data_IF_231121026039
#
_entry.id   IF_231121026039
#
_cell.length_a   1.000
_cell.length_b   1.000
_cell.length_c   1.000
_cell.angle_alpha   90.00
_cell.angle_beta   90.00
_cell.angle_gamma   90.00
#
_symmetry.space_group_name_H-M   'P 1'
#
loop_
_entity.id
_entity.type
_entity.pdbx_description
1 polymer ?
#
# COMPACT_ATOMS: atom_id res chain seq x y z
N UNK A 1 23.99 42.03 22.03
CA UNK A 1 23.07 42.81 21.85
C UNK A 1 21.86 42.97 20.92
N UNK A 2 20.75 42.12 21.55
CA UNK A 2 19.08 41.78 20.83
C UNK A 2 19.04 42.77 19.76
N UNK A 3 18.25 42.95 18.81
CA UNK A 3 17.64 43.63 18.05
C UNK A 3 15.92 42.44 17.98
N UNK A 4 15.27 43.25 18.43
CA UNK A 4 13.67 42.51 18.43
C UNK A 4 12.99 43.17 16.99
N UNK A 5 11.98 42.57 16.64
CA UNK A 5 11.56 42.71 15.38
C UNK A 5 10.08 43.46 15.64
N UNK A 6 10.33 44.84 15.69
CA UNK A 6 9.45 45.93 16.22
C UNK A 6 10.15 47.11 16.09
N UNK A 7 10.59 47.20 14.53
CA UNK A 7 10.02 48.93 14.11
C UNK A 7 10.12 48.84 12.81
N UNK A 8 9.50 48.85 11.88
CA UNK A 8 9.31 49.30 11.05
C UNK A 8 8.21 49.23 10.34
N UNK A 9 6.80 50.13 11.06
CA UNK A 9 5.66 50.29 10.34
C UNK A 9 5.03 52.24 10.95
N UNK A 10 6.47 52.65 10.53
CA UNK A 10 5.75 54.19 10.48
C UNK A 10 6.65 55.24 9.27
N UNK A 11 5.89 55.54 8.23
CA UNK A 11 6.03 57.25 7.69
C UNK A 11 5.89 56.67 5.87
N UNK A 12 4.71 57.30 5.46
CA UNK A 12 4.19 57.45 4.00
C UNK A 12 2.69 58.61 3.67
N UNK A 13 2.92 59.46 4.03
CA UNK A 13 1.48 59.48 4.15
C UNK A 13 1.62 61.21 2.46
N UNK A 14 0.91 60.21 1.87
CA UNK A 14 0.52 60.85 0.68
C UNK A 14 -0.98 61.17 0.15
N UNK A 15 -1.33 61.86 0.35
CA UNK A 15 -2.75 62.90 -0.43
C UNK A 15 -3.13 62.54 -1.55
N UNK A 16 -4.06 61.75 -1.89
CA UNK A 16 -4.80 61.36 -2.81
C UNK A 16 -6.30 61.89 -3.06
N UNK A 17 -6.75 62.31 -3.44
CA UNK A 17 -8.48 62.69 -4.14
C UNK A 17 -9.40 61.69 -4.06
N UNK A 18 -10.33 61.77 -2.98
CA UNK A 18 -11.15 60.90 -2.94
C UNK A 18 -12.63 61.31 -3.63
N UNK A 19 -12.91 60.79 -5.24
CA UNK A 19 -13.67 61.06 -5.96
C UNK A 19 -15.12 60.12 -5.23
N UNK A 20 -16.05 60.50 -5.19
CA UNK A 20 -17.14 59.75 -4.52
C UNK A 20 -17.96 59.50 -5.76
N UNK A 21 -18.15 58.54 -5.97
CA UNK A 21 -19.29 57.87 -6.94
C UNK A 21 -20.30 56.91 -6.05
N UNK A 22 -21.22 57.80 -5.88
CA UNK A 22 -22.75 57.59 -5.69
C UNK A 22 -23.48 57.12 -6.69
N UNK A 23 -23.42 56.19 -6.95
CA UNK A 23 -24.82 55.41 -8.03
C UNK A 23 -25.02 54.05 -8.02
N UNK A 24 -26.16 53.30 -7.70
CA UNK A 24 -26.73 52.26 -8.17
C UNK A 24 -26.27 51.01 -8.94
N UNK A 25 -25.09 50.92 -8.63
CA UNK A 25 -23.91 49.78 -9.38
C UNK A 25 -23.36 48.62 -8.38
N UNK A 26 -23.58 48.83 -6.46
CA UNK A 26 -23.38 48.39 -5.93
C UNK A 26 -24.27 47.02 -5.15
N UNK A 27 -25.32 46.61 -6.13
CA UNK A 27 -26.25 45.83 -6.13
C UNK A 27 -26.90 44.90 -6.54
N UNK A 28 -25.03 44.83 -7.55
CA UNK A 28 -25.57 43.29 -8.89
C UNK A 28 -24.05 42.43 -8.64
N UNK A 29 -23.03 43.23 -7.27
CA UNK A 29 -22.05 42.20 -7.35
C UNK A 29 -22.04 41.54 -5.38
N UNK A 30 -23.36 42.04 -4.88
CA UNK A 30 -24.30 41.42 -3.79
C UNK A 30 -24.62 40.22 -3.61
N UNK A 31 -24.43 39.00 -4.74
CA UNK A 31 -24.88 37.83 -5.15
C UNK A 31 -23.63 36.46 -5.49
N UNK A 32 -22.17 37.27 -4.37
CA UNK A 32 -20.73 36.31 -4.96
C UNK A 32 -21.81 35.37 -3.86
N UNK A 33 -22.21 34.42 -4.28
CA UNK A 33 -22.00 32.88 -3.51
C UNK A 33 -20.90 32.91 -3.27
N UNK A 34 -20.16 32.24 -2.35
CA UNK A 34 -19.16 31.80 -1.57
C UNK A 34 -19.34 30.72 -2.28
N UNK A 35 -18.39 30.32 -3.37
CA UNK A 35 -18.25 28.76 -3.31
C UNK A 35 -17.74 27.88 -2.08
N UNK A 36 -18.52 27.46 -1.76
CA UNK A 36 -17.80 27.11 -0.30
C UNK A 36 -16.42 26.37 -0.76
N UNK A 37 -15.71 26.32 -0.45
CA UNK A 37 -14.07 25.86 -0.54
C UNK A 37 -14.11 24.06 -1.27
N UNK A 38 -13.25 23.96 -1.99
CA UNK A 38 -13.73 22.54 -2.50
C UNK A 38 -13.56 21.80 -1.66
N UNK A 39 -14.72 20.88 -0.89
CA UNK A 39 -14.29 20.26 -0.38
C UNK A 39 -13.54 19.38 0.01
N UNK A 40 -12.62 18.68 0.56
CA UNK A 40 -11.45 18.21 0.89
C UNK A 40 -11.93 16.76 0.92
N UNK A 41 -11.46 15.66 -0.27
CA UNK A 41 -12.01 14.42 0.02
C UNK A 41 -13.98 13.98 -0.09
N UNK A 42 -14.98 13.53 0.70
CA UNK A 42 -16.03 12.89 0.25
C UNK A 42 -16.74 13.90 1.37
N UNK A 43 -15.93 14.45 2.26
CA UNK A 43 -16.39 14.83 3.43
C UNK A 43 -16.34 14.07 5.19
N UNK A 44 -17.37 14.58 5.90
CA UNK A 44 -16.92 13.60 7.36
C UNK A 44 -17.84 12.37 7.27
N UNK A 45 -16.98 11.48 8.04
CA UNK A 45 -17.20 9.62 8.22
C UNK A 45 -18.93 10.20 8.69
N UNK A 46 -19.70 8.79 8.82
CA UNK A 46 -20.70 8.78 9.50
C UNK A 46 -20.21 7.62 10.36
N UNK A 47 -20.86 7.47 11.77
CA UNK A 47 -21.07 6.49 12.47
C UNK A 47 -21.71 5.38 11.68
N UNK A 48 -21.27 3.79 11.61
CA UNK A 48 -22.02 3.28 11.70
C UNK A 48 -22.74 2.06 12.65
N UNK A 49 -24.35 2.16 12.24
CA UNK A 49 -24.94 1.33 13.02
C UNK A 49 -24.91 0.07 13.57
N UNK A 50 -24.25 -0.23 12.61
CA UNK A 50 -23.64 -1.94 12.50
C UNK A 50 -22.25 -1.54 13.38
N UNK A 51 -21.52 -1.00 13.69
CA UNK A 51 -19.80 -0.74 14.38
C UNK A 51 -19.00 -1.69 13.49
N UNK A 52 -18.88 -1.61 11.77
CA UNK A 52 -18.30 -2.41 11.38
C UNK A 52 -17.03 -1.76 10.74
N UNK A 53 -18.04 -0.35 9.62
CA UNK A 53 -17.15 0.83 9.01
C UNK A 53 -17.71 1.94 8.65
N UNK A 54 -17.40 2.59 9.33
CA UNK A 54 -17.69 4.32 8.84
C UNK A 54 -17.31 4.79 7.78
N UNK A 55 -18.27 5.57 6.97
CA UNK A 55 -17.88 5.93 5.40
C UNK A 55 -18.71 7.75 5.54
N UNK A 56 -17.79 7.85 4.72
CA UNK A 56 -19.05 9.85 4.26
C UNK A 56 -20.25 9.35 3.99
N UNK A 57 -21.02 10.15 3.50
CA UNK A 57 -22.65 10.26 3.04
C UNK A 57 -22.55 9.98 1.80
N UNK A 58 -23.70 8.88 1.28
CA UNK A 58 -23.70 8.17 0.20
C UNK A 58 -22.91 7.53 -0.83
N UNK A 59 -22.30 6.78 0.59
CA UNK A 59 -21.17 5.75 0.90
C UNK A 59 -21.81 4.51 1.46
N UNK A 60 -21.60 2.98 1.12
CA UNK A 60 -21.94 2.01 1.45
C UNK A 60 -21.33 1.04 1.50
N UNK A 61 -21.19 -0.03 2.12
CA UNK A 61 -20.85 -1.46 1.95
C UNK A 61 -21.84 -2.35 2.25
N UNK A 62 -20.79 -3.87 1.86
CA UNK A 62 -21.25 -5.34 2.31
C UNK A 62 -20.00 -5.75 2.77
N UNK A 63 -20.10 -6.58 3.20
CA UNK A 63 -19.42 -7.90 3.94
C UNK A 63 -18.97 -8.89 2.85
N UNK A 64 -18.40 -9.02 2.42
CA UNK A 64 -18.32 -10.43 1.21
C UNK A 64 -17.72 -11.53 1.90
N UNK A 65 -16.51 -11.47 3.07
CA UNK A 65 -16.13 -12.81 3.21
C UNK A 65 -15.60 -12.13 4.80
N UNK A 66 -15.58 -13.26 5.73
CA UNK A 66 -15.11 -13.38 7.51
C UNK A 66 -14.05 -14.55 7.58
N UNK A 67 -13.29 -14.34 7.80
CA UNK A 67 -12.31 -15.68 8.71
C UNK A 67 -12.72 -16.14 9.83
N UNK A 68 -12.66 -17.65 9.15
CA UNK A 68 -13.45 -18.56 9.91
C UNK A 68 -14.81 -19.05 9.32
N UNK A 69 -15.75 -18.23 8.47
CA UNK A 69 -16.98 -18.75 8.05
C UNK A 69 -16.11 -19.56 6.50
N UNK A 70 -17.26 -20.81 5.91
CA UNK A 70 -16.53 -21.69 5.89
C UNK A 70 -16.40 -21.16 3.63
N UNK A 71 -15.39 -22.16 3.28
CA UNK A 71 -15.09 -21.43 1.66
C UNK A 71 -15.78 -21.71 1.13
N UNK A 72 -16.35 -20.78 0.07
CA UNK A 72 -17.70 -21.38 -0.22
C UNK A 72 -17.50 -22.75 -1.58
N UNK A 73 -16.24 -22.97 -1.82
CA UNK A 73 -16.36 -23.45 -3.22
C UNK A 73 -14.81 -24.23 -2.93
N UNK A 74 -14.81 -25.29 -1.50
CA UNK A 74 -13.31 -25.92 -1.62
C UNK A 74 -13.51 -26.22 0.31
N UNK A 75 -12.62 -26.95 0.82
CA UNK A 75 -12.63 -27.60 1.81
C UNK A 75 -12.49 -26.62 2.86
N UNK A 76 -12.94 -26.34 4.09
CA UNK A 76 -12.39 -25.85 5.01
C UNK A 76 -12.80 -24.65 5.24
N UNK A 77 -11.83 -23.36 5.85
CA UNK A 77 -12.21 -21.89 6.36
C UNK A 77 -11.92 -21.39 5.22
N UNK A 78 -12.40 -20.20 5.54
CA UNK A 78 -11.82 -18.47 5.61
C UNK A 78 -10.63 -18.23 5.87
N UNK A 79 -9.51 -18.05 5.52
CA UNK A 79 -7.99 -17.92 6.62
C UNK A 79 -8.07 -16.96 7.32
N UNK A 80 -7.32 -16.68 8.56
CA UNK A 80 -7.38 -15.28 8.99
C UNK A 80 -6.06 -13.97 8.80
N UNK A 81 -5.60 -13.02 8.91
CA UNK A 81 -5.25 -12.04 8.41
C UNK A 81 -5.20 -11.48 7.05
N UNK A 82 -6.32 -11.26 6.38
CA UNK A 82 -7.10 -11.05 5.31
C UNK A 82 -5.77 -9.83 4.82
N UNK A 83 -4.99 -9.86 4.07
CA UNK A 83 -4.03 -8.42 3.74
C UNK A 83 -4.21 -8.06 2.29
N UNK A 84 -2.75 -8.18 1.64
CA UNK A 84 -2.60 -7.15 -0.17
C UNK A 84 -3.79 -8.05 -0.91
N UNK A 85 -4.15 -7.58 -1.92
CA UNK A 85 -5.36 -7.74 -2.89
C UNK A 85 -5.72 -7.36 -3.97
N UNK A 86 -5.69 -7.50 -5.03
CA UNK A 86 -6.33 -7.11 -6.34
C UNK A 86 -7.44 -7.23 -7.03
N UNK A 87 -7.64 -6.68 -7.72
CA UNK A 87 -9.01 -6.94 -8.19
C UNK A 87 -9.07 -7.00 -10.03
N UNK A 88 -9.61 -8.47 -10.93
CA UNK A 88 -9.31 -8.48 -12.00
C UNK A 88 -10.59 -8.58 -12.57
N UNK A 89 -10.96 -8.11 -14.18
CA UNK A 89 -12.27 -8.99 -15.00
C UNK A 89 -12.23 -10.01 -15.25
N UNK A 90 -13.57 -10.67 -14.70
CA UNK A 90 -13.77 -12.17 -15.21
C UNK A 90 -14.23 -11.77 -16.13
N UNK A 91 -15.05 -10.68 -17.09
CA UNK A 91 -15.65 -10.72 -17.86
C UNK A 91 -17.53 -10.69 -17.33
N UNK A 92 -17.97 -10.49 -18.33
CA UNK A 92 -19.42 -10.08 -18.45
C UNK A 92 -19.41 -9.43 -17.07
N UNK A 93 -19.36 -8.72 -16.62
CA UNK A 93 -19.13 -7.68 -15.27
C UNK A 93 -18.77 -8.84 -14.27
N UNK A 94 -18.66 -9.78 -14.43
CA UNK A 94 -17.70 -10.01 -12.59
C UNK A 94 -16.59 -10.20 -12.74
N UNK A 95 -16.12 -10.00 -11.38
CA UNK A 95 -14.93 -9.47 -10.88
C UNK A 95 -14.24 -10.45 -10.22
N UNK A 96 -13.19 -11.01 -9.95
CA UNK A 96 -12.15 -11.79 -9.17
C UNK A 96 -11.09 -11.23 -8.20
N UNK A 97 -11.45 -11.54 -7.06
CA UNK A 97 -10.13 -11.01 -5.76
C UNK A 97 -9.06 -11.80 -5.97
N UNK A 98 -7.97 -11.38 -5.76
CA UNK A 98 -7.37 -12.62 -5.10
C UNK A 98 -6.79 -11.88 -3.79
N UNK A 99 -6.55 -12.69 -2.38
CA UNK A 99 -6.51 -11.99 -1.49
C UNK A 99 -5.22 -12.65 -1.14
N UNK A 100 -4.60 -12.21 -0.51
CA UNK A 100 -3.18 -12.49 0.35
C UNK A 100 -3.65 -13.01 1.85
N UNK A 101 -3.40 -13.50 2.45
CA UNK A 101 -3.07 -14.36 3.98
C UNK A 101 -1.87 -14.37 4.34
N UNK A 102 -1.42 -13.20 5.44
CA UNK A 102 -0.08 -12.70 6.32
C UNK A 102 -0.05 -13.60 7.09
N UNK A 103 -0.44 -14.99 7.26
CA UNK A 103 -0.05 -15.96 8.19
C UNK A 103 1.02 -16.56 8.93
N UNK A 104 1.51 -15.94 10.29
CA UNK A 104 2.45 -16.50 10.55
C UNK A 104 2.24 -18.15 11.42
N UNK A 105 3.52 -18.53 11.88
CA UNK A 105 3.28 -20.17 12.53
C UNK A 105 2.45 -20.31 13.53
N UNK A 106 2.09 -18.74 14.49
CA UNK A 106 0.94 -19.05 15.30
C UNK A 106 -0.67 -19.10 14.94
N UNK A 107 -0.95 -18.48 13.35
CA UNK A 107 -2.33 -18.19 12.67
C UNK A 107 -3.27 -19.68 13.66
N UNK A 108 -4.35 -19.25 14.01
CA UNK A 108 -5.06 -20.08 14.06
C UNK A 108 -5.97 -20.44 13.00
N UNK A 109 -6.29 -19.47 12.08
CA UNK A 109 -7.16 -19.85 10.74
C UNK A 109 -6.05 -19.95 9.47
N UNK A 110 -5.52 -21.30 9.10
CA UNK A 110 -4.45 -21.19 8.27
C UNK A 110 -5.08 -21.23 6.58
N UNK A 111 -4.48 -21.33 5.73
CA UNK A 111 -4.81 -21.22 4.11
C UNK A 111 -4.83 -22.77 4.11
N UNK A 112 -5.59 -23.51 3.81
CA UNK A 112 -6.24 -25.04 3.18
C UNK A 112 -4.96 -25.32 2.27
N UNK A 113 -3.98 -26.94 2.62
CA UNK A 113 -3.13 -27.13 1.81
C UNK A 113 -3.76 -27.72 0.67
N UNK A 114 -3.64 -27.70 -0.64
CA UNK A 114 -4.25 -28.20 -2.02
C UNK A 114 -3.20 -28.57 -2.94
N UNK A 115 -3.10 -30.04 -3.07
CA UNK A 115 -2.18 -30.75 -3.86
C UNK A 115 -2.06 -29.66 -5.12
N UNK A 116 -0.26 -29.57 -5.49
CA UNK A 116 -0.35 -28.52 -6.62
C UNK A 116 -0.25 -27.48 -6.36
N UNK A 117 -0.83 -26.69 -5.46
CA UNK A 117 -1.10 -25.31 -4.63
C UNK A 117 -0.24 -25.01 -3.71
N UNK A 118 0.15 -25.75 -3.28
CA UNK A 118 1.27 -25.74 -1.86
C UNK A 118 2.76 -25.72 -1.96
N UNK A 119 3.37 -24.82 -1.41
CA UNK A 119 4.81 -24.69 -1.46
C UNK A 119 5.32 -25.65 -0.21
N UNK A 120 5.55 -24.63 0.99
CA UNK A 120 5.35 -25.75 1.87
C UNK A 120 4.67 -26.18 2.86
N UNK A 121 4.54 -27.13 3.24
CA UNK A 121 3.13 -27.86 4.31
C UNK A 121 3.20 -27.52 5.25
N UNK A 122 4.24 -26.56 5.84
CA UNK A 122 4.27 -26.23 7.26
C UNK A 122 4.10 -24.58 7.52
N UNK A 123 3.84 -24.54 6.25
CA UNK A 123 3.43 -22.24 6.62
C UNK A 123 2.23 -22.24 6.57
N UNK A 124 1.59 -21.66 6.80
CA UNK A 124 0.09 -21.02 7.35
C UNK A 124 -0.29 -20.34 5.95
N UNK A 125 0.39 -19.75 5.43
CA UNK A 125 -0.05 -18.41 5.08
C UNK A 125 -0.19 -18.62 2.97
N UNK A 126 -0.52 -18.34 2.39
CA UNK A 126 -0.80 -18.21 0.92
C UNK A 126 -2.38 -16.88 0.40
N UNK A 127 -2.76 -17.44 -0.57
CA UNK A 127 -3.58 -16.70 -1.19
C UNK A 127 -5.00 -17.47 -1.48
N UNK A 128 -6.33 -16.49 -1.40
CA UNK A 128 -7.43 -17.41 -1.83
C UNK A 128 -7.97 -16.19 -2.85
N UNK A 129 -8.85 -17.18 -3.69
CA UNK A 129 -9.65 -16.02 -4.81
C UNK A 129 -11.37 -15.84 -4.58
N UNK A 130 -11.86 -15.39 -4.77
CA UNK A 130 -12.97 -14.68 -4.44
C UNK A 130 -13.64 -14.10 -6.14
N UNK A 131 -14.80 -15.06 -5.82
CA UNK A 131 -15.46 -14.93 -7.74
C UNK A 131 -16.85 -13.94 -7.45
N UNK A 132 -17.03 -12.96 -7.90
CA UNK A 132 -17.97 -11.66 -7.60
C UNK A 132 -19.16 -11.97 -8.80
N UNK A 133 -20.14 -12.22 -9.25
CA UNK A 133 -21.01 -12.03 -9.73
C UNK A 133 -21.22 -10.40 -10.42
N UNK A 134 -22.28 -10.25 -11.29
CA UNK A 134 -22.22 -8.62 -11.59
C UNK A 134 -23.21 -7.73 -10.54
N UNK A 135 -23.71 -8.42 -9.50
CA UNK A 135 -24.52 -7.77 -8.60
C UNK A 135 -23.13 -7.79 -7.09
N UNK A 136 -22.05 -8.50 -7.16
CA UNK A 136 -21.03 -8.23 -6.89
C UNK A 136 -21.64 -9.06 -5.37
N UNK A 137 -22.29 -10.18 -5.06
CA UNK A 137 -22.45 -11.49 -4.49
C UNK A 137 -21.50 -12.62 -4.93
N UNK A 138 -20.62 -12.79 -3.30
CA UNK A 138 -19.79 -13.73 -3.49
C UNK A 138 -20.13 -15.04 -4.22
N UNK A 139 -19.93 -15.61 -5.42
CA UNK A 139 -20.60 -17.17 -6.20
C UNK A 139 -19.63 -17.95 -5.47
N UNK A 140 -18.17 -18.07 -5.19
CA UNK A 140 -17.00 -18.98 -5.21
C UNK A 140 -16.26 -18.12 -4.33
N UNK A 141 -15.51 -19.16 -3.50
CA UNK A 141 -14.38 -18.57 -2.22
C UNK A 141 -12.93 -20.17 -2.49
N UNK A 142 -11.93 -19.68 -2.61
CA UNK A 142 -11.16 -21.36 -3.08
C UNK A 142 -9.81 -20.01 -2.86
N UNK A 143 -8.98 -21.40 -2.59
CA UNK A 143 -7.70 -21.47 -2.90
C UNK A 143 -7.10 -21.30 -3.71
N UNK A 144 -5.88 -20.28 -3.98
CA UNK A 144 -4.93 -20.17 -5.09
C UNK A 144 -3.84 -20.83 -4.79
N UNK A 145 -2.61 -20.41 -3.97
CA UNK A 145 -1.82 -20.18 -3.54
C UNK A 145 -1.96 -20.93 -1.73
N UNK A 146 -0.84 -21.49 -1.19
CA UNK A 146 -0.73 -21.96 -0.16
C UNK A 146 0.48 -22.85 0.50
N UNK A 147 0.37 -22.77 1.62
CA UNK A 147 1.85 -23.02 2.01
C UNK A 147 2.97 -22.30 2.04
N UNK A 148 3.22 -21.14 1.83
CA UNK A 148 3.70 -19.77 1.79
C UNK A 148 3.66 -19.37 3.16
N UNK A 149 4.62 -18.28 3.69
CA UNK A 149 4.53 -17.34 4.29
C UNK A 149 4.87 -16.30 4.48
N UNK A 150 3.66 -15.41 5.81
CA UNK A 150 3.51 -13.86 6.23
C UNK A 150 3.59 -13.19 4.77
N UNK A 151 2.39 -13.88 3.78
CA UNK A 151 1.79 -13.05 2.48
C UNK A 151 1.40 -11.87 2.67
N UNK A 152 2.15 -10.80 2.67
CA UNK A 152 1.67 -9.27 3.06
C UNK A 152 0.94 -9.06 1.91
N UNK A 153 1.54 -7.87 0.93
CA UNK A 153 1.20 -7.20 0.06
C UNK A 153 1.50 -8.01 -1.25
N UNK A 154 1.80 -7.06 -2.26
CA UNK A 154 2.16 -7.23 -3.95
C UNK A 154 1.70 -6.77 -5.03
N UNK A 155 1.77 -7.58 -6.16
CA UNK A 155 1.43 -6.23 -7.26
C UNK A 155 0.45 -6.98 -8.07
N UNK A 156 -0.28 -6.27 -8.92
CA UNK A 156 -0.72 -6.84 -10.55
C UNK A 156 -0.27 -6.68 -11.52
N UNK A 157 -0.06 -7.35 -12.19
CA UNK A 157 0.77 -7.96 -13.27
C UNK A 157 -0.17 -7.05 -14.73
N UNK A 158 0.79 -6.82 -15.69
CA UNK A 158 -0.14 -6.45 -17.17
C UNK A 158 -0.55 -7.32 -17.55
N UNK A 159 0.13 -8.65 -17.49
CA UNK A 159 -0.68 -10.01 -18.15
C UNK A 159 -1.86 -10.56 -17.18
N UNK A 160 -2.47 -10.04 -15.86
CA UNK A 160 -3.90 -10.01 -15.37
C UNK A 160 -2.80 -11.27 -14.67
N UNK A 161 -2.01 -11.58 -13.64
CA UNK A 161 -1.61 -12.52 -12.51
C UNK A 161 -1.25 -11.47 -11.42
N UNK A 162 -1.26 -11.96 -10.03
CA UNK A 162 -0.98 -11.46 -8.97
C UNK A 162 0.74 -11.71 -8.76
N UNK A 163 1.47 -10.90 -8.21
CA UNK A 163 2.53 -11.28 -7.56
C UNK A 163 2.31 -11.12 -5.83
N UNK A 164 2.26 -12.52 -5.46
CA UNK A 164 2.10 -12.23 -3.94
C UNK A 164 3.68 -12.44 -2.99
N UNK A 165 3.98 -11.51 -2.30
CA UNK A 165 4.72 -11.28 -1.93
C UNK A 165 4.73 -11.88 0.12
N UNK A 166 6.71 -12.46 0.05
CA UNK A 166 6.00 -13.36 1.48
C UNK A 166 7.19 -12.29 2.16
N UNK A 167 6.88 -11.49 3.49
CA UNK A 167 7.41 -10.74 4.62
C UNK A 167 8.34 -11.39 5.20
N UNK A 168 8.98 -12.39 5.07
CA UNK A 168 10.32 -13.34 5.97
C UNK A 168 11.38 -13.37 5.67
N UNK A 169 12.65 -13.54 6.49
CA UNK A 169 13.57 -14.15 6.30
C UNK A 169 13.92 -15.51 6.36
N UNK A 170 13.19 -16.32 6.74
CA UNK A 170 12.93 -17.50 7.47
C UNK A 170 13.37 -18.63 6.27
N UNK A 171 14.41 -19.84 7.06
CA UNK A 171 14.56 -20.31 6.24
C UNK A 171 14.45 -22.03 6.60
N UNK A 172 14.32 -22.80 5.70
CA UNK A 172 14.32 -24.23 6.35
C UNK A 172 15.31 -24.43 7.39
N UNK A 173 14.44 -25.49 8.26
CA UNK A 173 14.63 -25.93 9.54
C UNK A 173 14.79 -24.26 10.79
N UNK A 174 14.27 -23.44 10.04
CA UNK A 174 13.69 -22.60 11.05
C UNK A 174 12.17 -22.14 11.69
N UNK A 175 11.73 -21.85 12.48
CA UNK A 175 10.49 -21.41 12.41
C UNK A 175 9.46 -22.77 12.45
N UNK A 176 10.09 -24.11 12.14
CA UNK A 176 9.19 -24.96 11.55
C UNK A 176 9.04 -25.13 10.40
N UNK A 177 9.59 -24.33 9.57
CA UNK A 177 9.39 -24.69 7.98
C UNK A 177 10.94 -25.26 7.60
N UNK A 178 10.07 -25.97 6.32
CA UNK A 178 11.23 -26.58 5.36
C UNK A 178 11.82 -26.51 4.24
N UNK A 179 11.29 -25.26 4.01
CA UNK A 179 11.45 -25.17 2.60
C UNK A 179 12.48 -23.51 2.89
N UNK A 180 12.93 -22.79 2.09
CA UNK A 180 13.20 -21.31 2.09
C UNK A 180 12.39 -20.48 2.15
N UNK A 181 11.83 -19.05 2.86
CA UNK A 181 11.25 -18.08 2.24
C UNK A 181 11.30 -17.22 2.32
N UNK A 182 10.37 -16.04 2.03
CA UNK A 182 10.95 -14.80 1.24
C UNK A 182 11.01 -14.09 -0.29
N UNK A 183 10.13 -15.07 -0.76
CA UNK A 183 10.01 -14.82 -1.77
C UNK A 183 8.91 -14.15 -2.45
N UNK A 184 8.29 -13.76 -3.93
CA UNK A 184 7.43 -13.43 -4.94
C UNK A 184 7.21 -14.85 -5.38
N UNK A 185 5.58 -15.03 -5.14
CA UNK A 185 4.95 -15.78 -5.96
C UNK A 185 4.14 -15.39 -6.84
N UNK A 186 3.84 -16.16 -8.19
CA UNK A 186 2.85 -15.39 -8.90
C UNK A 186 1.79 -16.39 -9.12
N UNK A 187 0.61 -15.72 -9.14
CA UNK A 187 -0.76 -16.70 -8.94
C UNK A 187 -1.96 -16.37 -10.13
N UNK A 188 -1.86 -17.07 -11.08
CA UNK A 188 -3.30 -16.88 -12.53
C UNK A 188 -4.25 -16.91 -11.71
N UNK A 189 -4.76 -15.49 -11.51
CA UNK A 189 -6.48 -15.63 -10.88
C UNK A 189 -7.51 -16.67 -12.10
N UNK A 190 -7.39 -16.94 -13.59
CA UNK A 190 -8.12 -17.49 -14.08
C UNK A 190 -8.19 -18.93 -14.14
N UNK A 191 -6.63 -19.43 -13.81
CA UNK A 191 -6.13 -20.84 -13.63
C UNK A 191 -4.89 -20.94 -12.75
N UNK A 192 -4.71 -20.80 -10.97
CA UNK A 192 -4.09 -20.96 -10.25
C UNK A 192 -2.70 -22.33 -10.37
N UNK A 193 -3.46 -23.51 -10.88
CA UNK A 193 -2.45 -24.79 -11.25
C UNK A 193 -1.68 -24.09 -12.37
N UNK A 194 -2.08 -22.81 -13.51
CA UNK A 194 -0.40 -23.04 -14.41
C UNK A 194 0.34 -22.12 -13.47
N UNK A 195 0.30 -21.21 -12.38
CA UNK A 195 1.35 -20.86 -11.72
C UNK A 195 1.92 -21.61 -10.68
N UNK A 196 1.29 -22.30 -10.11
CA UNK A 196 1.56 -23.23 -9.30
C UNK A 196 2.15 -22.59 -8.05
N UNK A 197 2.56 -23.44 -6.95
CA UNK A 197 3.09 -22.88 -6.13
C UNK A 197 4.95 -22.60 -6.17
N UNK A 198 5.12 -21.88 -6.86
CA UNK A 198 6.86 -22.07 -7.80
C UNK A 198 7.36 -20.77 -6.87
N UNK A 199 8.55 -20.41 -6.07
CA UNK A 199 8.61 -19.08 -6.29
C UNK A 199 9.88 -18.22 -7.14
N UNK A 200 9.71 -17.37 -7.24
CA UNK A 200 10.43 -16.30 -8.21
C UNK A 200 11.87 -15.88 -7.23
N UNK A 201 12.54 -17.03 -7.29
CA UNK A 201 14.21 -17.11 -6.37
C UNK A 201 15.11 -15.90 -7.02
N UNK A 202 14.61 -15.56 -8.33
CA UNK A 202 15.72 -14.48 -8.94
C UNK A 202 15.49 -13.11 -8.79
N UNK A 203 14.43 -12.86 -8.36
CA UNK A 203 13.62 -11.82 -7.88
C UNK A 203 14.22 -11.27 -6.00
N UNK A 204 15.23 -12.42 -5.85
CA UNK A 204 15.79 -12.17 -4.22
C UNK A 204 15.22 -12.43 -3.33
N UNK A 205 15.76 -12.49 -2.75
CA UNK A 205 15.29 -13.08 -1.08
C UNK A 205 15.37 -12.23 0.73
N UNK A 206 14.36 -11.78 0.57
CA UNK A 206 13.91 -10.73 1.28
C UNK A 206 12.55 -10.28 1.93
N UNK A 207 12.86 -9.67 3.11
CA UNK A 207 11.05 -9.64 3.37
C UNK A 207 10.39 -8.74 2.05
N UNK A 208 9.82 -9.33 1.28
CA UNK A 208 9.08 -8.62 0.24
C UNK A 208 7.77 -8.21 0.72
N UNK A 209 7.46 -6.88 1.02
CA UNK A 209 6.34 -6.59 1.20
C UNK A 209 5.20 -6.11 0.05
N UNK A 210 5.76 -5.19 -0.75
CA UNK A 210 5.00 -5.24 -1.79
C UNK A 210 5.81 -5.27 -3.30
N UNK A 211 4.97 -5.18 -4.63
CA UNK A 211 5.73 -4.99 -5.49
C UNK A 211 4.63 -4.61 -6.58
N UNK A 212 5.60 -3.44 -7.78
CA UNK A 212 4.42 -3.03 -9.11
C UNK A 212 5.64 -3.14 -9.94
N UNK A 213 4.69 -3.67 -11.09
CA UNK A 213 5.23 -3.66 -12.35
C UNK A 213 4.86 -3.03 -13.35
N UNK A 214 5.71 -2.07 -14.50
CA UNK A 214 5.94 -1.43 -15.36
C UNK A 214 5.06 -2.00 -16.36
N UNK A 215 4.15 -1.57 -17.04
CA UNK A 215 3.40 -2.39 -17.98
C UNK A 215 4.27 -1.73 -19.24
N UNK A 216 4.75 -1.40 -19.49
CA UNK A 216 5.82 -0.80 -20.90
C UNK A 216 6.90 -1.16 -20.97
N UNK A 217 7.82 -1.48 -19.76
CA UNK A 217 9.13 -2.11 -19.66
C UNK A 217 9.23 -3.62 -19.18
N UNK A 218 8.07 -3.64 -18.31
CA UNK A 218 8.03 -5.26 -17.60
C UNK A 218 8.99 -5.07 -16.55
N UNK A 219 9.86 -4.24 -16.14
CA UNK A 219 10.31 -3.92 -14.85
C UNK A 219 9.62 -3.99 -13.75
N UNK A 220 9.95 -4.83 -12.88
CA UNK A 220 9.41 -5.14 -11.34
C UNK A 220 10.56 -4.12 -10.52
N UNK A 221 9.29 -3.33 -9.50
CA UNK A 221 9.89 -2.26 -8.45
C UNK A 221 9.60 -3.29 -7.06
N UNK A 222 10.40 -3.68 -5.73
CA UNK A 222 9.87 -4.44 -4.77
C UNK A 222 10.03 -3.15 -3.65
N UNK A 223 9.37 -3.41 -2.67
CA UNK A 223 9.81 -2.98 -1.47
C UNK A 223 9.83 -3.94 -0.42
N UNK A 224 11.07 -3.64 0.12
CA UNK A 224 11.60 -4.80 1.68
C UNK A 224 11.27 -4.12 2.93
N UNK A 225 10.62 -4.66 3.58
CA UNK A 225 10.56 -4.49 5.12
C UNK A 225 11.32 -4.99 6.03
N UNK A 226 11.57 -3.40 6.71
CA UNK A 226 12.57 -3.66 7.76
C UNK A 226 12.59 -2.60 8.77
N UNK A 227 12.17 -2.91 10.15
CA UNK A 227 11.91 -1.58 11.07
C UNK A 227 13.03 -1.47 11.78
N UNK A 228 14.60 -2.01 12.14
CA UNK A 228 15.91 -2.62 12.47
C UNK A 228 16.60 -1.93 11.52
N UNK A 229 17.61 -1.06 11.99
CA UNK A 229 18.95 -0.62 11.14
C UNK A 229 19.72 -1.57 11.21
N UNK A 230 20.35 -1.86 9.85
CA UNK A 230 20.09 -1.42 8.14
C UNK A 230 18.70 -1.75 7.99
N UNK A 231 17.96 -0.56 7.93
CA UNK A 231 16.39 -0.21 6.98
C UNK A 231 16.23 -1.04 5.57
N UNK A 232 15.25 -1.48 4.99
CA UNK A 232 14.99 -1.87 3.80
C UNK A 232 15.56 -1.00 2.79
N UNK A 233 15.25 -1.80 2.06
CA UNK A 233 15.88 -1.29 0.60
C UNK A 233 14.78 -1.08 -0.82
N UNK A 234 14.40 -0.24 -1.29
CA UNK A 234 13.70 -0.33 -2.86
C UNK A 234 14.20 -0.75 -3.82
N UNK A 235 13.57 -1.58 -4.50
CA UNK A 235 14.65 -2.14 -5.40
C UNK A 235 13.73 -2.67 -6.71
N UNK A 236 14.73 -2.75 -8.08
CA UNK A 236 13.72 -2.82 -9.11
C UNK A 236 14.46 -4.06 -9.65
N UNK A 237 13.70 -5.15 -10.09
CA UNK A 237 13.85 -6.27 -11.00
C UNK A 237 13.69 -6.22 -12.41
N UNK A 238 14.89 -6.86 -13.11
CA UNK A 238 14.84 -6.28 -14.47
C UNK A 238 14.91 -7.79 -15.02
N UNK A 239 13.76 -8.27 -15.68
CA UNK A 239 13.52 -9.50 -15.95
C UNK A 239 14.47 -10.22 -17.44
N UNK A 240 14.63 -11.37 -17.46
CA UNK A 240 15.38 -11.67 -18.49
C UNK A 240 14.31 -12.25 -20.09
N UNK A 241 12.99 -12.03 -19.56
CA UNK A 241 11.84 -11.91 -20.49
C UNK A 241 10.62 -10.83 -20.19
N UNK A 242 10.88 -9.45 -20.13
CA UNK A 242 9.86 -8.70 -19.81
C UNK A 242 8.65 -8.66 -20.48
N UNK A 243 7.53 -8.90 -20.15
CA UNK A 243 6.00 -8.48 -20.64
C UNK A 243 5.74 -10.09 -21.34
N UNK A 244 6.24 -11.24 -21.35
CA UNK A 244 6.05 -12.11 -21.96
C UNK A 244 4.70 -13.15 -21.40
N UNK A 245 4.23 -12.78 -20.36
CA UNK A 245 3.44 -12.80 -19.97
C UNK A 245 3.24 -13.92 -18.86
N UNK A 246 2.03 -14.53 -18.24
CA UNK A 246 2.03 -15.52 -17.40
C UNK A 246 3.14 -16.08 -16.89
N UNK A 247 4.06 -16.65 -16.59
CA UNK A 247 5.41 -17.39 -16.04
C UNK A 247 6.65 -17.05 -16.51
N UNK A 248 6.45 -15.72 -17.32
CA UNK A 248 7.87 -14.95 -18.12
C UNK A 248 8.49 -14.74 -16.58
N UNK A 249 8.57 -14.33 -15.10
CA UNK A 249 9.49 -13.99 -14.46
C UNK A 249 10.11 -15.37 -13.79
N UNK A 250 10.30 -16.38 -13.98
CA UNK A 250 10.67 -17.63 -13.78
C UNK A 250 11.75 -17.96 -14.89
N UNK A 251 11.88 -16.86 -15.93
CA UNK A 251 13.12 -17.09 -16.43
C UNK A 251 14.20 -16.32 -15.66
N UNK A 252 14.03 -15.55 -14.63
CA UNK A 252 15.30 -15.05 -14.38
C UNK A 252 15.41 -13.24 -14.52
N UNK A 253 16.06 -12.96 -14.29
CA UNK A 253 16.58 -11.45 -14.22
C UNK A 253 17.97 -10.79 -13.30
N UNK A 254 18.00 -9.55 -13.29
CA UNK A 254 19.17 -8.78 -12.32
C UNK A 254 18.13 -7.98 -11.83
N UNK A 255 18.45 -8.12 -10.35
CA UNK A 255 18.38 -7.26 -9.20
C UNK A 255 19.11 -5.97 -8.56
N UNK A 256 18.60 -4.96 -8.28
CA UNK A 256 19.04 -3.71 -7.96
C UNK A 256 18.28 -3.22 -7.20
N UNK A 257 19.52 -2.32 -6.10
CA UNK A 257 18.96 -1.40 -4.68
C UNK A 257 19.06 0.24 -5.62
N UNK A 258 18.26 0.73 -5.52
CA UNK A 258 18.18 2.17 -5.30
C UNK A 258 19.15 2.59 -4.27
N UNK A 259 19.79 3.98 -5.50
CA UNK A 259 20.54 4.60 -4.16
C UNK A 259 20.31 6.19 -5.16
N UNK A 260 20.33 6.91 -3.96
CA UNK A 260 20.60 8.33 -3.67
C UNK A 260 21.39 9.11 -3.40
N UNK A 261 21.88 9.79 -4.57
CA UNK A 261 23.07 10.15 -4.14
C UNK A 261 23.20 11.60 -3.32
N UNK A 262 23.78 10.74 -1.77
CA UNK A 262 24.12 11.96 -1.21
C UNK A 262 22.97 11.89 0.33
N UNK A 263 22.04 11.06 -0.09
CA UNK A 263 20.96 10.25 0.59
C UNK A 263 20.97 9.03 0.86
N UNK A 264 21.55 8.76 2.27
CA UNK A 264 22.05 7.39 2.29
C UNK A 264 20.43 6.77 3.36
N UNK A 265 19.38 7.56 4.02
CA UNK A 265 18.31 7.21 4.89
C UNK A 265 17.04 8.35 4.14
N UNK A 266 16.36 7.73 4.17
CA UNK A 266 14.93 8.59 2.71
C UNK A 266 14.43 9.73 4.25
N UNK A 267 14.83 9.36 5.53
CA UNK A 267 13.93 9.68 6.54
C UNK A 267 14.04 11.12 6.39
N UNK A 268 15.46 11.74 6.01
CA UNK A 268 16.04 13.04 6.26
C UNK A 268 15.09 14.08 5.12
N UNK A 269 14.30 13.30 4.31
CA UNK A 269 13.63 14.11 3.41
C UNK A 269 12.22 14.76 3.88
N UNK A 270 11.76 15.55 4.31
CA UNK A 270 11.00 15.97 5.45
C UNK A 270 9.88 17.22 4.61
N UNK A 271 10.48 17.22 2.99
CA UNK A 271 9.86 18.60 2.36
C UNK A 271 9.03 18.13 1.13
N UNK A 272 7.47 17.51 1.36
CA UNK A 272 6.99 17.16 -0.36
C UNK A 272 7.24 18.05 -1.01
N UNK A 273 7.07 17.39 -2.41
CA UNK A 273 8.34 17.86 -3.62
C UNK A 273 9.59 17.85 -3.66
N UNK A 274 10.19 17.60 -2.57
CA UNK A 274 11.54 17.39 -2.76
C UNK A 274 11.83 16.59 -3.69
N UNK A 275 12.77 16.64 -5.01
CA UNK A 275 12.87 15.39 -5.99
C UNK A 275 14.63 15.61 -6.22
N UNK A 276 14.94 14.06 -6.03
CA UNK A 276 16.37 13.57 -6.58
C UNK A 276 16.21 12.84 -7.79
N UNK A 277 17.63 12.96 -7.94
CA UNK A 277 18.19 11.44 -9.07
C UNK A 277 18.87 10.41 -8.59
N UNK A 278 18.05 9.20 -8.93
CA UNK A 278 18.34 7.96 -8.52
C UNK A 278 19.81 7.37 -9.81
N UNK A 279 20.23 6.55 -9.00
CA UNK A 279 21.34 5.49 -9.63
C UNK A 279 21.09 3.86 -9.09
N UNK A 280 20.64 2.85 -9.37
CA UNK A 280 20.47 1.76 -9.56
C UNK A 280 21.79 0.67 -9.40
N UNK A 281 22.07 -0.36 -8.20
CA UNK A 281 23.41 -0.74 -7.77
C UNK A 281 23.12 -2.15 -7.92
N UNK A 282 23.93 -2.86 -8.63
CA UNK A 282 23.33 -4.00 -8.57
C UNK A 282 23.81 -5.11 -7.36
N UNK A 283 22.87 -5.94 -6.71
CA UNK A 283 22.34 -6.65 -5.38
C UNK A 283 23.62 -7.58 -5.81
N UNK A 284 24.62 -7.62 -4.93
CA UNK A 284 25.96 -8.89 -4.60
C UNK A 284 25.50 -10.11 -5.03
N UNK A 285 24.60 -10.50 -3.76
CA UNK A 285 23.92 -11.82 -3.83
C UNK A 285 22.42 -11.27 -3.91
N UNK A 286 21.49 -11.91 -4.74
CA UNK A 286 20.29 -11.95 -4.31
C UNK A 286 19.81 -12.89 -3.82
N UNK A 287 20.30 -13.99 -4.04
CA UNK A 287 19.74 -15.15 -2.81
C UNK A 287 20.00 -15.00 -1.59
N UNK A 288 20.89 -14.08 -0.79
CA UNK A 288 21.06 -13.74 0.47
C UNK A 288 21.94 -14.77 1.17
N UNK A 289 22.39 -15.58 0.62
CA UNK A 289 22.73 -16.99 1.13
C UNK A 289 23.53 -17.23 2.44
N UNK A 290 24.48 -16.07 2.90
CA UNK A 290 24.81 -15.98 3.88
C UNK A 290 24.73 -14.55 4.68
N UNK A 291 24.49 -13.80 3.64
CA UNK A 291 23.90 -12.47 4.24
C UNK A 291 22.83 -11.63 3.88
N UNK A 292 21.59 -11.23 4.88
CA UNK A 292 20.59 -10.47 4.17
C UNK A 292 20.88 -9.45 3.40
N UNK A 293 19.88 -8.79 2.15
CA UNK A 293 20.52 -8.29 1.62
C UNK A 293 20.94 -7.22 1.54
N UNK A 294 20.07 -6.67 2.74
CA UNK A 294 20.17 -5.29 2.88
C UNK A 294 21.55 -5.29 4.24
N UNK A 295 22.35 -5.95 4.68
CA UNK A 295 23.35 -5.96 5.34
C UNK A 295 24.62 -6.05 4.15
N UNK A 296 24.35 -6.38 2.69
CA UNK A 296 25.83 -6.62 2.08
C UNK A 296 26.44 -5.25 1.62
N UNK A 297 27.70 -5.38 1.45
CA UNK A 297 28.40 -4.28 0.96
C UNK A 297 28.40 -4.02 -0.72
N UNK A 298 27.54 -2.48 -0.79
CA UNK A 298 27.06 -2.35 -2.23
C UNK A 298 28.27 -1.11 -2.84
N UNK A 299 29.70 -1.49 -2.45
CA UNK A 299 30.64 -0.39 -2.52
C UNK A 299 30.69 0.47 -2.21
N UNK A 300 31.57 1.90 -3.19
CA UNK A 300 31.57 2.74 -2.77
C UNK A 300 30.19 3.67 -3.02
N UNK A 301 29.94 4.59 -2.28
CA UNK A 301 28.59 5.49 -2.53
C UNK A 301 27.78 4.70 -1.78
N UNK A 302 27.89 3.45 -1.21
CA UNK A 302 26.40 3.09 -0.40
C UNK A 302 25.29 2.81 -1.00
N UNK A 303 24.16 2.82 -0.54
CA UNK A 303 22.93 2.59 -0.90
C UNK A 303 22.31 4.00 0.38
N UNK A 304 20.81 3.60 -0.36
CA UNK A 304 20.05 4.00 0.30
C UNK A 304 18.86 3.36 1.11
N UNK A 305 18.85 3.27 2.40
CA UNK A 305 17.85 3.13 3.13
C UNK A 305 16.59 3.61 3.23
N UNK A 306 15.10 3.34 3.86
CA UNK A 306 13.98 3.61 4.22
C UNK A 306 13.48 2.14 5.58
N UNK A 307 13.25 3.26 6.87
CA UNK A 307 12.54 2.56 7.60
C UNK A 307 11.18 2.00 7.17
N UNK A 308 10.56 1.02 7.05
CA UNK A 308 9.13 0.45 7.54
C UNK A 308 8.77 0.39 5.86
N UNK A 309 9.40 -0.20 5.16
CA UNK A 309 8.81 0.12 3.17
C UNK A 309 7.72 -1.04 3.16
N UNK A 310 6.20 -0.06 3.04
CA UNK A 310 5.22 -0.50 2.87
C UNK A 310 4.95 -0.91 1.29
N UNK A 311 3.76 -0.82 1.11
CA UNK A 311 3.37 -0.62 -0.17
C UNK A 311 3.59 0.18 -1.36
N UNK A 312 3.47 -0.83 -2.49
CA UNK A 312 4.08 0.07 -3.74
C UNK A 312 3.02 -0.34 -5.29
N UNK A 313 2.97 0.35 -5.67
CA UNK A 313 1.86 0.60 -6.86
C UNK A 313 2.30 1.12 -8.14
N UNK A 314 1.76 0.67 -9.18
CA UNK A 314 2.18 1.69 -10.48
C UNK A 314 0.88 2.26 -10.95
N UNK A 315 1.52 3.67 -10.68
CA UNK A 315 0.18 4.78 -11.70
C UNK A 315 0.94 5.60 -12.22
N UNK A 316 -0.04 6.93 -12.86
CA UNK A 316 0.78 8.08 -13.51
C UNK A 316 1.70 8.03 -13.83
N UNK A 317 2.48 6.74 -14.53
CA UNK A 317 3.45 6.73 -15.37
C UNK A 317 4.59 6.45 -14.67
N UNK A 318 4.33 5.99 -13.44
CA UNK A 318 5.71 5.66 -12.28
C UNK A 318 5.65 4.81 -11.16
N UNK A 319 6.29 5.09 -10.14
CA UNK A 319 5.98 3.84 -9.02
C UNK A 319 5.78 5.05 -7.63
N UNK A 320 4.44 4.61 -6.99
CA UNK A 320 4.58 5.10 -6.06
C UNK A 320 4.62 4.19 -5.13
N UNK A 321 5.29 4.62 -3.66
CA UNK A 321 5.87 3.89 -2.73
C UNK A 321 5.78 4.49 -1.40
N UNK A 322 5.92 3.36 -0.17
CA UNK A 322 5.51 3.83 1.01
C UNK A 322 6.52 3.55 2.31
N UNK A 323 6.94 4.76 3.28
CA UNK A 323 7.49 4.27 3.98
C UNK A 323 6.53 4.78 5.34
N UNK A 324 6.43 3.73 5.55
CA UNK A 324 5.23 3.56 6.73
C UNK A 324 5.38 4.90 7.82
N UNK A 325 6.68 4.22 8.77
CA UNK A 325 7.63 5.52 9.55
C UNK A 325 8.95 5.48 9.61
N UNK A 326 9.08 6.66 10.42
CA UNK A 326 10.92 6.86 10.99
C UNK A 326 11.36 7.32 12.25
N UNK A 327 11.63 6.24 13.05
CA UNK A 327 12.35 6.58 14.63
C UNK A 327 13.46 6.80 14.71
N UNK A 328 14.12 8.01 15.02
CA UNK A 328 15.63 8.11 15.29
C UNK A 328 16.17 7.26 16.63
N UNK A 329 14.96 6.80 17.57
CA UNK A 329 15.26 6.10 18.90
C UNK A 329 15.59 4.67 18.42
N UNK A 330 15.15 4.08 17.23
CA UNK A 330 15.27 2.48 16.35
C UNK A 330 16.29 2.71 15.38
N UNK A 331 16.55 4.04 15.12
CA UNK A 331 18.46 4.24 14.42
C UNK A 331 18.25 4.96 13.19
N UNK A 332 16.81 5.35 12.59
CA UNK A 332 16.15 6.20 11.84
C UNK A 332 16.91 7.40 11.62
N UNK A 333 17.71 8.29 10.93
CA UNK A 333 18.48 9.43 10.81
C UNK A 333 17.27 10.67 11.18
N UNK A 334 15.78 10.80 10.97
CA UNK A 334 14.73 11.47 11.06
C UNK A 334 13.63 11.16 11.69
N UNK A 335 12.88 11.62 12.24
CA UNK A 335 11.79 11.04 12.95
C UNK A 335 10.31 11.45 11.83
N UNK A 336 9.74 10.42 11.13
CA UNK A 336 8.40 11.10 10.24
C UNK A 336 7.12 9.47 10.91
N UNK A 337 6.04 10.54 10.27
CA UNK A 337 4.82 9.40 10.57
C UNK A 337 4.04 8.78 9.11
N UNK A 338 4.69 8.71 8.09
CA UNK A 338 4.93 8.38 7.21
C UNK A 338 5.26 9.15 6.01
N UNK A 339 5.59 8.36 5.06
CA UNK A 339 5.79 9.29 3.52
C UNK A 339 5.59 8.11 2.47
N UNK A 340 4.96 8.79 1.31
CA UNK A 340 4.64 8.23 0.19
C UNK A 340 5.72 8.83 -1.04
N UNK A 341 5.93 7.87 -1.75
CA UNK A 341 6.94 8.25 -2.63
C UNK A 341 6.65 7.99 -3.76
N UNK A 342 7.50 8.92 -5.20
CA UNK A 342 6.93 8.36 -6.66
C UNK A 342 8.50 8.78 -7.38
N UNK A 343 8.43 7.42 -7.50
CA UNK A 343 9.32 7.01 -8.71
C UNK A 343 9.10 7.31 -10.28
N UNK A 344 9.71 8.42 -11.03
CA UNK A 344 9.78 8.13 -12.42
C UNK A 344 10.48 7.51 -13.34
N UNK A 345 10.57 6.39 -13.68
CA UNK A 345 11.99 5.60 -14.50
C UNK A 345 11.81 5.92 -15.67
N UNK A 346 11.61 7.28 -16.30
CA UNK A 346 11.60 8.28 -17.43
C UNK A 346 12.80 9.24 -16.91
N UNK A 347 12.32 9.51 -16.41
CA UNK A 347 13.30 10.96 -15.35
C UNK A 347 14.57 10.03 -14.67
N UNK A 348 14.39 9.14 -14.26
CA UNK A 348 14.88 8.49 -13.38
C UNK A 348 15.25 9.47 -12.17
N UNK A 349 14.34 9.72 -11.61
CA UNK A 349 13.66 10.80 -10.31
C UNK A 349 13.12 9.80 -9.49
N UNK A 350 13.25 10.07 -8.00
CA UNK A 350 12.15 9.95 -6.63
C UNK A 350 12.00 11.33 -6.57
N UNK A 351 10.52 11.46 -5.86
CA UNK A 351 10.55 12.35 -5.42
C UNK A 351 9.11 12.14 -4.14
N UNK A 352 9.49 12.84 -3.08
CA UNK A 352 8.43 12.73 -1.79
C UNK A 352 7.00 13.65 -2.31
N UNK A 353 6.09 12.82 -2.12
CA UNK A 353 4.91 13.37 -2.79
C UNK A 353 4.30 13.86 -1.53
N UNK A 354 3.79 12.89 -0.43
CA UNK A 354 2.68 13.57 0.94
C UNK A 354 4.59 13.05 1.91
N UNK A 355 3.99 13.73 2.80
CA UNK A 355 4.39 13.45 4.44
C UNK A 355 3.60 13.26 5.42
N UNK A 356 3.17 12.67 6.26
CA UNK A 356 2.58 12.87 6.97
C UNK A 356 2.97 13.17 8.13
N UNK A 357 2.12 14.24 8.71
CA UNK A 357 2.90 15.01 10.31
C UNK A 357 2.23 14.21 11.57
N UNK A 358 3.01 14.54 12.77
CA UNK A 358 2.48 13.77 14.04
C UNK A 358 0.74 14.04 14.03
N UNK A 359 0.28 13.13 14.81
CA UNK A 359 -1.40 13.28 15.09
C UNK A 359 -1.80 14.53 16.05
N UNK A 360 -1.23 15.74 15.66
CA UNK A 360 -1.34 16.60 16.42
C UNK A 360 -3.09 17.50 15.66
N UNK A 361 -3.43 17.29 14.53
CA UNK A 361 -4.60 17.90 14.12
C UNK A 361 -5.80 16.29 14.08
N UNK A 362 -6.53 16.46 15.20
CA UNK A 362 -7.87 15.39 15.85
C UNK A 362 -8.51 15.36 14.38
N UNK A 363 -8.53 15.87 13.50
CA UNK A 363 -9.61 15.54 12.23
C UNK A 363 -8.90 14.61 11.55
N UNK A 364 -7.54 14.82 11.45
CA UNK A 364 -6.98 13.51 9.94
C UNK A 364 -5.41 13.27 10.59
N UNK A 365 -5.97 12.61 11.90
CA UNK A 365 -4.10 11.31 12.33
C UNK A 365 -4.26 10.80 11.08
N UNK A 366 -2.93 10.78 10.34
CA UNK A 366 -2.41 9.70 9.46
C UNK A 366 -1.33 9.63 10.09
N UNK A 367 -0.93 8.50 10.51
CA UNK A 367 0.54 7.91 10.38
C UNK A 367 0.47 6.51 9.91
N UNK A 368 1.66 5.97 9.55
CA UNK A 368 2.16 4.66 9.31
C UNK A 368 1.07 4.15 8.23
N UNK A 369 1.43 5.20 6.95
CA UNK A 369 0.72 4.47 5.71
C UNK A 369 1.10 2.98 5.12
N UNK A 370 0.40 2.63 4.41
CA UNK A 370 0.66 0.99 4.56
C UNK A 370 -0.03 0.58 2.91
N UNK A 371 -0.51 -0.36 2.73
CA UNK A 371 -0.89 -0.77 1.29
C UNK A 371 -1.71 0.54 0.59
N UNK A 372 -1.00 0.75 -0.93
CA UNK A 372 -1.25 1.88 -1.24
C UNK A 372 -2.22 1.01 -2.76
N UNK A 373 -3.10 2.12 -3.48
CA UNK A 373 -3.13 1.96 -5.00
C UNK A 373 -3.70 3.32 -5.53
N UNK A 374 -4.06 3.38 -6.68
CA UNK A 374 -4.24 4.72 -7.52
C UNK A 374 -5.89 4.16 -7.49
N UNK A 375 -6.61 5.62 -6.94
CA UNK A 375 -8.19 5.72 -6.94
C UNK A 375 -8.78 5.97 -8.66
N UNK A 376 -9.27 6.23 -8.78
CA UNK A 376 -10.18 6.86 -10.26
C UNK A 376 -10.43 7.82 -10.63
N UNK A 377 -10.30 8.72 -9.29
CA UNK A 377 -10.21 10.00 -10.08
C UNK A 377 -8.31 10.93 -10.39
N UNK A 378 -7.41 9.64 -10.10
CA UNK A 378 -6.22 9.72 -10.05
C UNK A 378 -5.72 10.02 -9.07
N UNK A 379 -6.09 10.26 -7.66
CA UNK A 379 -5.50 10.22 -6.46
C UNK A 379 -5.28 9.16 -5.63
N UNK A 380 -4.80 8.58 -4.57
CA UNK A 380 -4.13 7.46 -4.03
C UNK A 380 -5.45 7.07 -3.35
N UNK A 381 -5.76 5.81 -2.70
CA UNK A 381 -6.22 5.12 -1.70
C UNK A 381 -5.00 4.01 -0.63
N UNK A 382 -4.55 4.89 0.67
CA UNK A 382 -4.06 4.12 1.17
C UNK A 382 -4.50 3.47 2.69
N UNK A 383 -3.87 2.24 3.09
CA UNK A 383 -4.28 2.07 4.12
C UNK A 383 -3.47 2.24 5.01
N UNK A 384 -3.87 2.20 6.80
CA UNK A 384 -3.16 2.28 7.33
C UNK A 384 -2.96 1.11 8.75
N UNK A 385 -1.60 0.75 9.20
CA UNK A 385 -0.89 0.15 9.99
C UNK A 385 -0.37 1.39 11.75
N UNK A 386 -1.54 1.76 11.76
CA UNK A 386 -0.50 2.38 12.83
C UNK A 386 -1.38 2.06 14.39
N UNK A 387 -1.25 3.02 15.61
CA UNK A 387 -1.67 2.81 16.62
C UNK A 387 -3.34 3.31 16.78
N UNK A 388 -3.92 2.83 17.54
CA UNK A 388 -5.35 3.46 18.03
C UNK A 388 -6.66 3.61 16.54
N UNK A 389 -7.10 4.41 16.18
CA UNK A 389 -8.88 3.91 15.07
C UNK A 389 -7.24 4.04 14.04
N UNK A 390 -8.32 3.14 13.03
CA UNK A 390 -7.22 2.87 11.80
C UNK A 390 -8.29 3.16 10.89
N UNK A 391 -7.91 4.13 9.58
CA UNK A 391 -8.54 4.64 8.82
C UNK A 391 -7.96 3.53 7.36
N UNK A 392 -8.61 3.89 5.94
CA UNK A 392 -8.17 3.72 4.74
C UNK A 392 -8.42 5.88 4.47
N UNK A 393 -7.09 6.33 3.82
CA UNK A 393 -6.68 7.41 3.29
C UNK A 393 -7.18 7.61 2.45
N UNK A 394 -7.33 8.51 1.88
CA UNK A 394 -7.65 9.25 0.28
C UNK A 394 -6.29 10.03 0.29
N UNK A 395 -5.82 10.10 -0.80
CA UNK A 395 -4.72 11.65 -1.06
C UNK A 395 -5.26 12.23 -2.20
N UNK A 396 -5.88 13.06 -2.78
CA UNK A 396 -5.87 13.86 -3.54
C UNK A 396 -4.55 14.06 -4.68
N UNK A 397 -5.04 14.35 -6.00
CA UNK A 397 -4.09 14.29 -7.29
C UNK A 397 -3.48 15.93 -6.48
N UNK A 398 -3.68 16.26 -5.96
CA UNK A 398 -2.69 18.09 -5.38
C UNK A 398 -1.91 17.52 -3.95
N UNK A 399 -1.73 16.10 -3.83
CA UNK A 399 -1.34 15.70 -2.21
C UNK A 399 -2.01 16.38 -1.12
N UNK A 400 -3.22 16.14 -0.85
CA UNK A 400 -3.84 16.67 0.34
C UNK A 400 -5.02 15.49 0.96
N UNK A 401 -4.61 15.22 2.00
CA UNK A 401 -4.97 13.64 2.65
C UNK A 401 -6.53 13.80 3.57
N UNK A 402 -7.21 12.92 3.25
CA UNK A 402 -8.68 13.21 3.90
C UNK A 402 -9.04 11.16 4.50
N UNK A 403 -10.02 11.21 5.36
CA UNK A 403 -10.25 10.08 5.56
C UNK A 403 -11.56 9.48 4.98
N UNK A 404 -11.11 8.30 3.91
CA UNK A 404 -12.30 7.46 3.42
C UNK A 404 -12.97 6.65 4.10
N UNK A 405 -12.34 5.73 5.23
CA UNK A 405 -13.02 5.17 5.80
C UNK A 405 -12.32 4.59 7.45
N UNK A 406 -13.33 4.41 8.22
CA UNK A 406 -12.70 4.28 9.68
C UNK A 406 -13.23 2.67 9.91
N UNK A 407 -12.21 1.71 10.43
CA UNK A 407 -12.64 0.73 11.16
C UNK A 407 -13.50 1.11 12.39
N UNK A 408 -14.47 0.49 12.67
CA UNK A 408 -15.54 0.59 13.43
C UNK A 408 -15.91 -0.68 14.72
N UNK A 409 -15.45 -1.89 13.70
CA UNK A 409 -15.41 -3.00 14.81
C UNK A 409 -14.24 -3.07 15.89
N UNK A 410 -14.80 -2.57 17.25
CA UNK A 410 -14.06 -3.16 17.91
C UNK A 410 -13.63 -4.40 18.64
N UNK A 411 -12.27 -4.86 18.47
CA UNK A 411 -12.04 -6.31 18.83
C UNK A 411 -11.65 -6.42 20.22
N UNK A 412 -11.55 -5.11 20.71
CA UNK A 412 -10.51 -5.01 21.92
C UNK A 412 -11.29 -5.93 23.40
N UNK A 413 -10.88 -5.47 24.44
CA UNK A 413 -11.18 -5.84 25.77
C UNK A 413 -12.28 -4.96 26.45
N UNK A 414 -13.33 -4.84 27.44
CA UNK A 414 -14.07 -3.63 28.00
C UNK A 414 -13.13 -3.15 28.77
N UNK A 415 -13.00 -1.56 28.22
CA UNK A 415 -12.46 -0.90 28.82
C UNK A 415 -11.06 -0.69 28.14
N UNK A 416 -10.14 -1.75 27.06
CA UNK A 416 -9.34 -1.06 26.52
C UNK A 416 -10.14 -1.43 24.59
N UNK A 417 -9.89 -0.54 24.00
CA UNK A 417 -10.51 -1.01 23.13
C UNK A 417 -9.22 -0.67 21.74
N UNK A 418 -10.00 -2.04 20.51
CA UNK A 418 -8.67 -2.00 19.44
C UNK A 418 -9.40 -2.11 18.34
N UNK A 419 -8.37 -1.90 17.54
CA UNK A 419 -9.09 -1.71 15.90
C UNK A 419 -8.45 -2.70 14.89
N UNK A 420 -8.63 -3.64 14.54
CA UNK A 420 -7.08 -3.95 13.45
C UNK A 420 -7.19 -2.80 12.05
N UNK A 421 -6.19 -3.32 11.84
CA UNK A 421 -5.51 -2.59 10.55
C UNK A 421 -6.35 -2.72 9.50
N UNK A 422 -5.99 -1.75 8.59
CA UNK A 422 -6.70 -1.59 7.02
C UNK A 422 -5.65 -2.36 6.20
N UNK A 423 -5.86 -3.21 5.40
CA UNK A 423 -4.94 -3.89 4.37
C UNK A 423 -5.81 -4.20 2.91
N UNK A 424 -4.68 -4.19 1.87
CA UNK A 424 -5.70 -4.80 0.45
C UNK A 424 -6.39 -3.57 -0.35
N UNK A 425 -6.09 -2.54 0.16
CA UNK A 425 -7.25 -1.29 -0.81
C UNK A 425 -6.70 -1.81 -2.05
N UNK A 426 -7.69 -1.86 -3.02
CA UNK A 426 -7.77 -1.60 -4.31
C UNK A 426 -9.24 -1.08 -5.23
N UNK A 427 -9.42 -1.51 -6.40
CA UNK A 427 -10.80 -0.97 -7.01
C UNK A 427 -11.19 -2.37 -8.22
N UNK A 428 -12.09 -2.28 -8.24
CA UNK A 428 -13.08 -2.71 -9.01
C UNK A 428 -12.60 -2.45 -10.52
N UNK A 429 -12.28 -3.29 -11.50
CA UNK A 429 -11.77 -2.96 -12.97
C UNK A 429 -12.36 -1.81 -13.59
N UNK A 430 -13.82 -1.45 -12.69
CA UNK A 430 -14.59 -0.51 -13.56
C UNK A 430 -14.64 0.53 -12.97
N UNK A 431 -13.63 0.76 -11.38
CA UNK A 431 -13.35 1.89 -10.29
C UNK A 431 -14.84 2.24 -9.46
N UNK A 432 -15.45 1.37 -10.21
CA UNK A 432 -16.86 1.70 -9.03
C UNK A 432 -17.31 0.56 -7.54
N UNK A 433 -16.34 0.55 -7.35
CA UNK A 433 -16.35 -0.58 -5.61
C UNK A 433 -15.05 -0.39 -5.11
N UNK A 434 -14.55 0.00 -4.15
CA UNK A 434 -13.57 -0.14 -3.30
C UNK A 434 -13.33 -1.69 -2.99
N UNK A 435 -12.40 -2.26 -2.62
CA UNK A 435 -12.38 -3.33 -1.91
C UNK A 435 -11.49 -3.46 -0.89
N UNK A 436 -11.30 -3.71 0.49
CA UNK A 436 -10.74 -3.60 0.88
C UNK A 436 -10.59 -4.43 2.82
N UNK A 437 -9.63 -5.13 3.22
CA UNK A 437 -9.22 -6.21 3.64
C UNK A 437 -9.34 -5.22 5.94
N UNK A 438 -9.98 -5.73 6.40
CA UNK A 438 -9.52 -5.50 7.78
C UNK A 438 -8.71 -6.41 8.09
N UNK A 439 -7.80 -6.42 8.40
CA UNK A 439 -6.99 -7.22 8.52
C UNK A 439 -7.10 -8.59 9.92
N UNK A 440 -7.48 -8.21 10.85
CA UNK A 440 -8.19 -8.82 12.23
C UNK A 440 -9.52 -7.75 12.10
N UNK A 441 -10.67 -8.79 12.54
CA UNK A 441 -10.79 -10.02 12.52
C UNK A 441 -11.03 -11.22 11.10
N UNK A 442 -10.22 -10.26 9.88
CA UNK A 442 -9.86 -10.63 8.81
C UNK A 442 -11.66 -10.74 8.03
N UNK A 443 -11.66 -9.54 7.61
CA UNK A 443 -13.27 -8.82 7.41
C UNK A 443 -12.87 -8.79 6.02
N UNK A 444 -13.30 -8.74 4.66
CA UNK A 444 -13.12 -8.51 3.20
C UNK A 444 -14.49 -7.73 3.21
N UNK A 445 -14.66 -5.73 3.22
CA UNK A 445 -15.57 -5.25 2.63
C UNK A 445 -15.64 -4.57 0.77
N UNK A 446 -16.60 -4.78 0.68
CA UNK A 446 -16.98 -4.07 -0.97
C UNK A 446 -17.77 -2.47 -0.26
N UNK A 447 -16.68 -1.30 -1.05
CA UNK A 447 -17.55 -0.21 -0.50
C UNK A 447 -18.07 0.64 -1.87
N UNK A 448 -19.32 0.84 -2.25
CA UNK A 448 -19.17 1.32 -3.49
C UNK A 448 -19.97 2.81 -2.88
N UNK A 449 -20.28 3.88 -3.89
CA UNK A 449 -20.69 5.52 -3.58
C UNK A 449 -19.95 6.93 -4.51
N UNK A 450 -20.74 7.65 -4.85
CA UNK A 450 -19.86 8.79 -5.53
C UNK A 450 -18.77 8.97 -6.05
N UNK A 451 -17.97 7.82 -6.23
CA UNK A 451 -16.37 7.88 -6.67
C UNK A 451 -16.80 9.17 -7.75
N UNK A 452 -15.54 10.02 -7.39
CA UNK A 452 -15.12 11.06 -8.36
C UNK A 452 -14.39 10.44 -9.76
#
# INVERSE_FOLDING_TARGET
MSVTRRTLLAAGTGTGIAIAFTGALGALFAGSSHAAPPRQGYGPLLPDPRKLLDLPAGFRYRVLSRAGDPLRSGEGTVPANCDGMAAFDAGSGRVRLVRNHENRTTAALRVPAVDGLTYDPHALGGCTLLDLDPSGSVTAERVALAGTAVNCAGGRTPWNTWLSCEETEDRAGTSGYTEDHGYVFEVDPADPRRSGAVPLTAMGRFAHEAVAVDPYRGTVYETEDAFIEPFGLFYRFLPAQPLRGPGSLRAGGTLHALRVPGVPDLSVVQEPGAEFPVEWVPVPDPSAAGTPIRFQDFGPGGITHAQKLEGCYWGDGGVHFVSSYARTLEGAAADHHGQVWFHDPVRSTIRLDVLFGPAADIQLPGDSPDNICLAPDGGLMVCEDGGGAQYVFGVTPGGEVYAMARNAEDIGRPGAPEWGEFAGVTFSPDGRTMYVNAYTPGTTFAVTGPWR
#
